data_IF_288384023487
#
_entry.id   IF_288384023487
#
_cell.length_a   1.000
_cell.length_b   1.000
_cell.length_c   1.000
_cell.angle_alpha   90.00
_cell.angle_beta   90.00
_cell.angle_gamma   90.00
#
_symmetry.space_group_name_H-M   'P 1'
#
loop_
_entity.id
_entity.type
_entity.pdbx_description
1 polymer ?
#
# COMPACT_ATOMS: atom_id res chain seq x y z
N UNK A 1 -13.01 36.48 7.25
CA UNK A 1 -11.65 36.36 7.70
C UNK A 1 -10.89 35.85 6.18
N UNK A 2 -10.07 36.33 5.72
CA UNK A 2 -9.57 35.76 5.04
C UNK A 2 -7.93 35.18 5.07
N UNK A 3 -7.92 33.35 5.25
CA UNK A 3 -6.97 32.45 5.43
C UNK A 3 -5.96 32.92 4.13
N UNK A 4 -4.74 33.25 4.86
CA UNK A 4 -3.67 33.18 3.96
C UNK A 4 -2.49 31.78 3.77
N UNK A 5 -2.23 31.04 3.32
CA UNK A 5 -1.99 29.52 3.06
C UNK A 5 -0.62 30.55 3.71
N UNK A 6 0.63 29.25 4.30
CA UNK A 6 1.91 30.22 4.92
C UNK A 6 2.47 29.52 3.75
N UNK A 7 3.72 30.85 3.61
CA UNK A 7 4.49 31.08 2.67
C UNK A 7 5.60 29.84 1.81
N UNK A 8 5.64 29.20 2.97
CA UNK A 8 6.23 27.51 2.57
C UNK A 8 5.98 26.88 1.74
N UNK A 9 4.33 26.87 1.75
CA UNK A 9 3.34 25.91 0.55
C UNK A 9 3.62 26.28 -0.65
N UNK A 10 3.94 28.08 -1.22
CA UNK A 10 4.32 28.41 -2.71
C UNK A 10 4.68 28.02 -3.38
N UNK A 11 6.04 27.54 -2.71
CA UNK A 11 7.25 26.51 -3.28
C UNK A 11 7.01 25.35 -3.21
N UNK A 12 5.65 24.70 -2.66
CA UNK A 12 5.75 23.42 -3.07
C UNK A 12 5.23 22.73 -4.21
N UNK A 13 5.80 22.10 -5.06
CA UNK A 13 5.80 21.70 -6.68
C UNK A 13 4.88 20.11 -6.85
N UNK A 14 3.91 20.14 -7.56
CA UNK A 14 3.12 18.78 -7.63
C UNK A 14 4.53 17.42 -8.22
N UNK A 15 3.76 16.57 -7.53
CA UNK A 15 4.35 15.51 -7.39
C UNK A 15 4.53 15.28 -8.82
N UNK A 16 5.81 14.34 -9.32
CA UNK A 16 5.89 14.50 -10.35
C UNK A 16 5.86 13.45 -11.20
N UNK A 17 5.50 12.32 -10.69
CA UNK A 17 4.53 11.04 -11.37
C UNK A 17 3.04 11.69 -11.18
N UNK A 18 2.55 12.50 -10.26
CA UNK A 18 0.83 12.64 -10.65
C UNK A 18 0.97 13.64 -11.14
N UNK A 19 1.83 14.15 -11.58
CA UNK A 19 1.83 15.00 -13.36
C UNK A 19 1.87 14.14 -14.54
N UNK A 20 2.32 13.14 -14.32
CA UNK A 20 2.54 12.32 -15.67
C UNK A 20 1.51 11.85 -15.60
N UNK A 21 0.48 10.98 -14.57
CA UNK A 21 -0.40 10.52 -15.09
C UNK A 21 -1.45 11.03 -15.33
N UNK A 22 -1.52 12.61 -15.20
CA UNK A 22 -2.56 13.25 -15.67
C UNK A 22 -1.91 13.47 -17.44
N UNK A 23 -0.92 13.42 -18.08
CA UNK A 23 -0.57 13.66 -19.47
C UNK A 23 -0.82 12.55 -19.87
N UNK A 24 -0.42 11.01 -19.06
CA UNK A 24 -0.99 9.69 -19.95
C UNK A 24 -2.54 9.93 -19.88
N UNK A 25 -3.15 10.41 -19.30
CA UNK A 25 -4.74 10.33 -19.09
C UNK A 25 -5.13 11.00 -20.16
N UNK A 26 -4.42 12.10 -20.30
CA UNK A 26 -4.98 13.20 -21.65
C UNK A 26 -4.70 12.63 -22.91
N UNK A 27 -3.37 11.74 -23.41
CA UNK A 27 -3.23 11.28 -24.54
C UNK A 27 -4.10 9.74 -24.59
N UNK A 28 -4.30 9.29 -24.06
CA UNK A 28 -4.96 8.21 -24.14
C UNK A 28 -6.47 8.40 -24.18
N UNK A 29 -7.03 9.72 -23.93
CA UNK A 29 -8.26 9.94 -24.56
C UNK A 29 -8.37 10.58 -25.87
N UNK A 30 -7.17 11.25 -26.03
CA UNK A 30 -7.19 11.58 -27.54
C UNK A 30 -6.44 10.62 -28.46
N UNK A 31 -6.05 9.28 -27.98
CA UNK A 31 -5.97 7.64 -28.70
C UNK A 31 -7.03 7.07 -28.90
N UNK A 32 -8.34 7.34 -28.06
CA UNK A 32 -9.52 6.62 -27.93
C UNK A 32 -10.54 7.13 -28.82
N UNK A 33 -9.82 8.55 -28.84
CA UNK A 33 -11.01 9.01 -30.02
C UNK A 33 -10.60 8.87 -30.76
N UNK A 34 -9.29 8.70 -31.68
CA UNK A 34 -8.34 8.18 -32.66
C UNK A 34 -8.96 6.75 -32.95
N UNK A 35 -9.18 5.93 -32.19
CA UNK A 35 -9.51 4.43 -32.42
C UNK A 35 -8.11 3.92 -32.36
N UNK A 36 -7.17 4.05 -31.33
CA UNK A 36 -5.52 3.50 -31.04
C UNK A 36 -5.37 3.12 -29.80
N UNK A 37 -4.73 2.49 -29.76
CA UNK A 37 -4.72 1.61 -28.40
C UNK A 37 -3.96 2.91 -27.77
N UNK A 38 -4.38 2.32 -25.86
CA UNK A 38 -3.64 2.86 -24.88
C UNK A 38 -2.24 3.05 -25.02
N UNK A 39 -1.46 4.04 -24.39
CA UNK A 39 -0.24 3.92 -23.39
C UNK A 39 -0.37 3.19 -22.91
N UNK A 40 0.91 2.41 -22.22
CA UNK A 40 1.00 1.10 -21.67
C UNK A 40 1.89 1.55 -20.73
N UNK A 41 1.36 2.02 -19.85
CA UNK A 41 2.09 2.56 -18.08
C UNK A 41 3.22 1.56 -17.66
N UNK A 42 4.57 1.63 -17.52
CA UNK A 42 5.44 0.94 -16.93
C UNK A 42 6.23 1.84 -16.06
N UNK A 43 5.31 2.93 -15.71
CA UNK A 43 6.21 3.55 -14.45
C UNK A 43 5.69 3.59 -13.20
N UNK A 44 4.58 2.91 -12.69
CA UNK A 44 4.23 2.72 -11.43
C UNK A 44 3.81 1.02 -11.42
N UNK A 45 4.82 0.28 -10.72
CA UNK A 45 4.41 -1.16 -10.08
C UNK A 45 3.54 -1.06 -9.13
N UNK A 46 2.45 -1.94 -9.51
CA UNK A 46 0.99 -2.01 -8.85
C UNK A 46 0.78 -3.46 -8.89
N UNK A 47 0.05 -4.24 -7.53
CA UNK A 47 -0.32 -5.14 -8.11
C UNK A 47 -1.56 -5.07 -8.97
N UNK A 48 -1.74 -6.12 -9.95
CA UNK A 48 -2.88 -5.83 -10.93
C UNK A 48 -4.05 -7.02 -10.80
N UNK A 49 -3.68 -8.17 -10.05
CA UNK A 49 -4.78 -9.42 -9.44
C UNK A 49 -5.07 -8.92 -8.09
N UNK A 50 -6.06 -9.80 -7.69
CA UNK A 50 -6.51 -10.03 -6.34
C UNK A 50 -5.61 -10.94 -5.47
N UNK A 51 -5.72 -10.36 -4.00
CA UNK A 51 -5.36 -11.24 -3.02
C UNK A 51 -5.89 -12.08 -3.32
N UNK A 52 -5.47 -13.46 -2.92
CA UNK A 52 -5.88 -14.77 -2.78
C UNK A 52 -7.12 -14.94 -1.88
N UNK A 53 -8.44 -15.63 -2.10
CA UNK A 53 -9.76 -15.49 -1.65
C UNK A 53 -9.33 -15.40 -0.12
N UNK A 54 -8.69 -16.25 0.75
CA UNK A 54 -8.38 -16.87 2.04
C UNK A 54 -7.84 -15.65 3.09
N UNK A 55 -6.91 -14.57 1.80
CA UNK A 55 -6.43 -13.41 2.85
C UNK A 55 -7.50 -12.39 2.72
N UNK A 56 -8.42 -12.27 1.82
CA UNK A 56 -9.53 -11.92 1.83
C UNK A 56 -10.67 -12.12 3.25
N UNK A 57 -10.96 -13.19 3.51
CA UNK A 57 -12.02 -13.85 4.22
C UNK A 57 -11.35 -13.49 5.55
N UNK A 58 -9.74 -14.24 5.82
CA UNK A 58 -9.42 -13.51 6.77
C UNK A 58 -9.57 -12.35 7.25
N UNK A 59 -8.77 -11.42 6.69
CA UNK A 59 -9.22 -9.50 6.75
C UNK A 59 -10.28 -9.32 7.25
N UNK A 60 -11.73 -9.80 6.34
CA UNK A 60 -13.05 -9.75 6.77
C UNK A 60 -13.43 -10.16 7.89
N UNK A 61 -12.88 -11.28 8.12
CA UNK A 61 -13.28 -11.92 9.71
C UNK A 61 -12.58 -11.01 11.12
N UNK A 62 -11.60 -10.62 10.55
CA UNK A 62 -10.83 -10.03 11.50
C UNK A 62 -11.21 -8.19 11.98
N UNK A 63 -11.70 -7.92 10.78
CA UNK A 63 -12.17 -6.63 10.94
C UNK A 63 -13.81 -6.18 11.38
N UNK A 64 -14.58 -7.49 12.21
CA UNK A 64 -15.49 -7.28 12.55
C UNK A 64 -15.46 -7.64 14.11
N UNK A 65 -14.38 -7.97 14.31
CA UNK A 65 -13.97 -8.27 15.97
C UNK A 65 -14.16 -6.93 17.10
N UNK A 66 -14.50 -6.43 16.95
CA UNK A 66 -14.49 -5.11 18.14
C UNK A 66 -12.83 -4.88 18.89
N UNK A 67 -12.44 -5.89 19.09
CA UNK A 67 -10.83 -5.59 20.00
C UNK A 67 -10.06 -4.99 19.20
N UNK A 68 -10.22 -5.87 17.51
CA UNK A 68 -9.26 -5.12 16.78
C UNK A 68 -9.26 -3.76 16.45
N UNK A 69 -10.04 -2.97 16.70
CA UNK A 69 -9.50 -1.13 16.33
C UNK A 69 -9.30 -0.52 17.20
N UNK A 70 -8.53 -1.00 18.15
CA UNK A 70 -7.66 -0.26 19.56
C UNK A 70 -6.38 0.45 19.01
N UNK A 71 -5.66 0.70 19.58
CA UNK A 71 -4.57 1.35 19.43
C UNK A 71 -3.31 -0.49 20.03
N UNK A 72 -2.58 -0.36 18.90
CA UNK A 72 -1.76 -1.57 18.91
C UNK A 72 -0.45 -1.31 20.36
N UNK A 73 -0.49 -2.32 20.71
CA UNK A 73 1.63 -2.37 21.08
C UNK A 73 2.31 -1.95 20.00
N UNK A 74 3.60 -1.05 20.28
CA UNK A 74 4.45 -0.76 19.16
C UNK A 74 5.44 -1.72 18.96
N UNK A 75 5.35 -2.63 19.68
CA UNK A 75 6.32 -3.88 19.66
C UNK A 75 5.30 -4.52 18.27
N UNK A 76 4.03 -4.35 18.00
CA UNK A 76 3.09 -5.15 17.33
C UNK A 76 2.22 -6.32 17.79
N UNK A 77 1.44 -6.86 17.09
CA UNK A 77 0.56 -8.03 17.72
C UNK A 77 1.53 -9.18 17.90
N UNK A 78 1.72 -10.11 19.09
CA UNK A 78 2.01 -11.20 19.03
C UNK A 78 1.83 -12.48 17.93
N UNK A 79 0.75 -12.22 17.67
CA UNK A 79 0.58 -12.86 16.35
C UNK A 79 0.86 -12.99 15.44
N UNK A 80 1.37 -11.62 15.37
CA UNK A 80 1.39 -11.24 14.03
C UNK A 80 3.27 -11.26 13.75
N UNK A 81 3.74 -11.32 15.04
CA UNK A 81 5.22 -11.82 15.27
C UNK A 81 5.89 -12.85 14.91
N UNK A 82 4.77 -13.79 15.86
CA UNK A 82 4.74 -15.43 15.08
C UNK A 82 4.72 -16.09 13.99
N UNK A 83 3.60 -15.53 13.12
CA UNK A 83 3.41 -15.59 11.47
C UNK A 83 4.77 -15.30 10.94
N UNK A 84 5.76 -13.89 10.89
CA UNK A 84 6.41 -13.97 10.38
C UNK A 84 7.46 -14.61 10.53
N UNK A 85 8.07 -15.46 12.51
CA UNK A 85 8.84 -16.04 13.03
C UNK A 85 8.31 -17.69 11.75
N UNK A 86 7.16 -18.26 11.57
CA UNK A 86 6.50 -19.41 11.45
C UNK A 86 6.96 -19.35 9.56
N UNK A 87 6.78 -18.16 9.24
CA UNK A 87 7.03 -18.22 7.65
C UNK A 87 8.63 -18.37 7.09
N UNK A 88 9.60 -17.58 8.10
CA UNK A 88 11.02 -17.57 7.83
C UNK A 88 11.41 -18.73 8.32
N UNK A 89 11.09 -19.98 8.90
CA UNK A 89 11.53 -20.96 9.22
C UNK A 89 10.79 -21.74 8.35
N UNK A 90 9.87 -21.72 7.61
CA UNK A 90 9.03 -22.67 6.99
C UNK A 90 9.80 -22.67 5.25
N UNK A 91 10.43 -21.12 4.86
CA UNK A 91 10.33 -21.08 3.02
C UNK A 91 11.41 -20.43 3.27
N UNK A 92 12.69 -20.31 4.40
CA UNK A 92 14.00 -20.06 4.05
C UNK A 92 14.94 -21.01 5.03
N UNK A 93 14.13 -21.51 5.82
CA UNK A 93 15.16 -22.40 7.28
C UNK A 93 15.42 -21.65 8.32
N UNK A 94 15.21 -20.03 8.52
CA UNK A 94 15.88 -19.44 9.25
C UNK A 94 14.91 -19.46 10.60
N UNK A 95 15.34 -19.70 12.07
CA UNK A 95 14.90 -19.30 13.24
C UNK A 95 15.03 -18.34 13.75
N UNK A 96 13.40 -17.29 13.85
CA UNK A 96 14.12 -16.22 14.30
C UNK A 96 12.66 -16.27 15.81
N UNK A 97 13.48 -15.50 16.61
CA UNK A 97 12.50 -15.36 18.01
C UNK A 97 11.45 -14.11 17.75
N UNK A 98 10.73 -14.66 18.20
CA UNK A 98 9.39 -13.51 17.95
C UNK A 98 9.26 -12.58 18.60
N UNK A 99 10.27 -12.80 20.07
CA UNK A 99 9.52 -11.72 20.89
C UNK A 99 10.94 -10.80 20.89
N UNK A 100 11.97 -11.15 20.00
CA UNK A 100 13.12 -9.91 20.13
C UNK A 100 13.61 -9.80 18.61
N UNK A 101 13.66 -10.76 17.93
CA UNK A 101 13.84 -10.29 16.12
C UNK A 101 12.94 -9.94 15.17
N UNK A 102 11.82 -9.70 15.26
CA UNK A 102 10.70 -9.23 14.85
C UNK A 102 9.95 -8.19 15.12
N UNK A 103 9.98 -7.39 14.10
CA UNK A 103 9.47 -5.79 14.49
C UNK A 103 8.31 -5.02 13.43
N UNK A 104 7.35 -6.06 13.67
CA UNK A 104 6.25 -5.14 12.57
C UNK A 104 6.31 -3.45 12.21
N UNK A 105 6.44 -2.89 11.74
CA UNK A 105 6.23 -1.59 10.80
C UNK A 105 5.12 -0.85 10.55
#
# INVERSE_FOLDING_TARGET
>A
MIIHPAERTSSVQEYYFSRKLKEIALINSQRAAAGEDPVINLGIGSPDGMPPQEAIEALTASAIRSGNHAYQSYVGLPELRQAFADWYARWYGVELDPSKEIQPL
#
